data_IF_216901252718
#
_entry.id   IF_216901252718
#
_cell.length_a   1.000
_cell.length_b   1.000
_cell.length_c   1.000
_cell.angle_alpha   90.00
_cell.angle_beta   90.00
_cell.angle_gamma   90.00
#
_symmetry.space_group_name_H-M   'P 1'
#
loop_
_entity.id
_entity.type
_entity.pdbx_description
1 polymer ?
#
# COMPACT_ATOMS: atom_id res chain seq x y z
N UNK A 1 -12.16 -14.43 1.82
CA UNK A 1 -12.03 -13.86 0.71
C UNK A 1 -11.13 -14.55 -0.75
N UNK A 2 -11.78 -14.16 -1.92
CA UNK A 2 -10.98 -14.90 -2.98
C UNK A 2 -10.10 -14.15 -3.77
N UNK A 3 -9.17 -14.53 -4.48
CA UNK A 3 -8.20 -13.90 -5.24
C UNK A 3 -8.90 -12.43 -5.98
N UNK A 4 -10.07 -12.74 -6.38
CA UNK A 4 -10.62 -11.41 -7.42
C UNK A 4 -11.38 -10.25 -6.43
N UNK A 5 -11.48 -10.49 -5.31
CA UNK A 5 -12.03 -9.90 -4.04
C UNK A 5 -10.94 -9.47 -3.39
N UNK A 6 -9.55 -9.44 -3.21
CA UNK A 6 -8.44 -9.18 -3.02
C UNK A 6 -8.41 -7.42 -3.78
N UNK A 7 -8.57 -8.25 -5.05
CA UNK A 7 -8.13 -6.69 -5.66
C UNK A 7 -9.22 -6.08 -6.15
N UNK A 8 -10.01 -6.45 -6.08
CA UNK A 8 -11.22 -5.29 -5.28
C UNK A 8 -11.04 -4.44 -4.31
N UNK A 9 -10.61 -5.23 -3.74
CA UNK A 9 -10.83 -4.29 -2.20
C UNK A 9 -9.44 -3.30 -1.95
N UNK A 10 -8.57 -3.95 -2.89
CA UNK A 10 -6.98 -3.01 -2.82
C UNK A 10 -7.39 -1.72 -4.12
N UNK A 11 -7.91 -1.94 -5.04
CA UNK A 11 -9.10 -0.83 -5.82
C UNK A 11 -9.68 -0.30 -4.67
N UNK A 12 -10.42 -0.35 -4.11
CA UNK A 12 -11.28 0.43 -3.40
C UNK A 12 -10.43 1.68 -2.85
N UNK A 13 -9.01 0.94 -1.83
CA UNK A 13 -8.64 1.37 -1.35
C UNK A 13 -7.30 2.19 -1.59
N UNK A 14 -7.51 2.58 -3.55
CA UNK A 14 -6.28 3.17 -4.44
C UNK A 14 -5.27 2.37 -4.41
N UNK A 15 -5.01 1.22 -4.54
CA UNK A 15 -4.11 0.49 -4.80
C UNK A 15 -4.08 -0.18 -6.38
N UNK A 16 -4.93 -0.05 -6.56
CA UNK A 16 -4.98 -0.28 -8.59
C UNK A 16 -4.13 -0.30 -9.28
N UNK A 17 -3.32 0.45 -9.54
CA UNK A 17 -2.45 1.03 -10.25
C UNK A 17 -1.11 0.21 -10.00
N UNK A 18 -1.37 -0.45 -9.16
CA UNK A 18 0.24 -0.67 -8.06
C UNK A 18 -0.14 -2.65 -8.08
N UNK A 19 -1.28 -3.17 -8.35
CA UNK A 19 -1.37 -4.43 -8.37
C UNK A 19 -1.18 -5.24 -9.60
N UNK A 20 -0.11 -6.10 -10.22
CA UNK A 20 0.00 -6.49 -11.44
C UNK A 20 -0.67 -7.88 -11.20
N UNK A 21 -1.50 -8.53 -12.21
CA UNK A 21 -2.05 -9.53 -12.69
C UNK A 21 -1.56 -10.44 -13.63
N UNK A 22 -0.63 -11.14 -13.48
CA UNK A 22 0.38 -11.99 -14.98
C UNK A 22 -0.53 -13.22 -15.27
N UNK A 23 -0.98 -13.25 -13.74
CA UNK A 23 -1.68 -15.47 -14.31
C UNK A 23 -2.71 -15.28 -13.22
N UNK A 24 -4.07 -16.26 -13.66
CA UNK A 24 -5.18 -16.38 -12.95
C UNK A 24 -4.61 -16.63 -11.52
N UNK A 25 -3.81 -17.26 -11.36
CA UNK A 25 -3.94 -17.50 -10.16
C UNK A 25 -2.71 -17.24 -8.88
N UNK A 26 -2.19 -15.52 -9.66
CA UNK A 26 -1.43 -14.98 -9.22
C UNK A 26 -1.23 -13.42 -9.05
N UNK A 27 -0.71 -12.92 -7.94
CA UNK A 27 -1.23 -11.47 -7.65
C UNK A 27 -0.41 -10.69 -7.18
N UNK A 28 0.56 -9.67 -7.80
CA UNK A 28 1.98 -8.61 -7.23
C UNK A 28 1.33 -7.64 -6.73
N UNK A 29 1.82 -7.47 -6.30
CA UNK A 29 1.72 -5.68 -5.57
C UNK A 29 3.02 -5.04 -5.39
N UNK A 30 3.82 -3.89 -5.97
CA UNK A 30 4.46 -3.17 -6.68
C UNK A 30 6.30 -3.63 -6.76
N UNK A 31 5.93 -5.04 -7.64
CA UNK A 31 6.93 -6.02 -7.68
C UNK A 31 7.79 -6.47 -6.52
N UNK A 32 6.85 -6.02 -5.20
CA UNK A 32 7.85 -6.35 -4.05
C UNK A 32 7.31 -7.60 -3.43
N UNK A 33 5.62 -7.76 -3.41
CA UNK A 33 5.28 -8.94 -3.15
C UNK A 33 4.48 -9.81 -3.75
N UNK A 34 4.20 -10.93 -3.51
CA UNK A 34 3.53 -12.21 -4.76
C UNK A 34 2.69 -12.90 -3.63
N UNK A 35 1.32 -12.79 -4.01
CA UNK A 35 0.78 -13.94 -3.73
C UNK A 35 0.42 -14.63 -4.71
N UNK A 36 0.98 -15.88 -4.76
CA UNK A 36 0.62 -16.82 -6.23
C UNK A 36 0.42 -18.93 -4.83
N UNK A 37 -0.54 -19.56 -6.18
CA UNK A 37 -0.52 -20.83 -5.39
C UNK A 37 0.59 -21.47 -6.46
N UNK A 38 0.82 -22.79 -5.50
CA UNK A 38 2.34 -23.39 -5.29
C UNK A 38 1.86 -24.55 -5.23
N UNK A 39 1.75 -25.50 -5.93
CA UNK A 39 1.20 -26.74 -5.91
C UNK A 39 0.01 -27.02 -5.61
N UNK A 40 -0.24 -27.68 -4.37
CA UNK A 40 -2.06 -27.51 -3.67
C UNK A 40 -2.19 -26.54 -2.57
N UNK A 41 -1.02 -25.54 -2.31
CA UNK A 41 -1.14 -24.19 -1.46
C UNK A 41 -1.01 -23.09 -1.99
N UNK A 42 -1.34 -22.14 -1.24
CA UNK A 42 -0.94 -20.76 -1.63
C UNK A 42 0.44 -20.03 -0.65
N UNK A 43 1.26 -19.28 -1.18
CA UNK A 43 1.82 -18.60 -0.81
C UNK A 43 2.10 -17.07 -1.04
N UNK A 44 2.66 -16.42 0.42
CA UNK A 44 2.53 -15.01 -0.08
C UNK A 44 4.49 -14.26 0.27
N UNK A 45 5.01 -14.25 -0.50
CA UNK A 45 6.10 -14.14 -0.44
C UNK A 45 6.68 -12.32 -1.11
N UNK A 46 8.30 -11.98 -0.45
CA UNK A 46 8.72 -11.11 -0.68
C UNK A 46 9.39 -11.35 -1.76
N UNK A 47 9.57 -10.40 -3.25
CA UNK A 47 10.27 -10.81 -4.23
C UNK A 47 11.07 -9.64 -4.38
N UNK A 48 12.20 -9.59 -5.48
CA UNK A 48 13.17 -8.61 -5.58
C UNK A 48 13.03 -8.91 -7.39
N UNK A 49 12.93 -8.23 -8.47
CA UNK A 49 13.14 -8.50 -9.87
C UNK A 49 12.92 -9.86 -10.77
N UNK A 50 11.49 -10.27 -9.90
CA UNK A 50 11.20 -11.98 -9.98
C UNK A 50 11.62 -12.63 -9.18
N UNK A 51 12.54 -12.67 -8.44
CA UNK A 51 13.11 -13.69 -7.53
C UNK A 51 11.96 -13.32 -6.11
N UNK A 52 12.25 -14.76 -5.38
CA UNK A 52 11.89 -14.79 -4.13
C UNK A 52 13.02 -14.94 -3.33
N UNK A 53 12.81 -13.36 -2.66
CA UNK A 53 13.39 -13.60 -1.21
C UNK A 53 13.34 -13.66 -0.13
N UNK A 54 11.92 -14.15 0.07
CA UNK A 54 11.53 -14.60 1.42
C UNK A 54 10.09 -15.05 0.84
N UNK A 55 9.72 -16.11 2.08
CA UNK A 55 8.02 -16.15 2.54
C UNK A 55 7.26 -16.07 3.87
N UNK A 56 6.42 -15.42 3.69
CA UNK A 56 5.47 -14.55 4.54
C UNK A 56 4.79 -15.29 5.28
N UNK A 57 3.84 -16.12 4.46
CA UNK A 57 2.67 -17.06 4.41
C UNK A 57 3.16 -18.41 3.65
N UNK A 58 2.79 -19.71 3.93
CA UNK A 58 2.77 -20.50 3.44
C UNK A 58 1.46 -21.28 3.46
N UNK A 59 0.40 -21.84 3.27
CA UNK A 59 -0.71 -22.23 3.72
C UNK A 59 -1.95 -23.13 2.37
N UNK A 60 -2.14 -23.96 3.50
CA UNK A 60 -3.33 -24.77 1.69
C UNK A 60 -4.18 -23.76 1.55
N UNK A 61 -5.17 -23.10 2.22
CA UNK A 61 -6.02 -22.46 2.18
C UNK A 61 -5.98 -20.95 1.54
N UNK A 62 -6.98 -20.80 -0.01
CA UNK A 62 -6.78 -19.33 -0.44
C UNK A 62 -7.13 -18.40 0.50
N UNK A 63 -8.36 -18.53 0.91
CA UNK A 63 -8.92 -17.58 1.82
C UNK A 63 -8.22 -16.97 3.08
N UNK A 64 -7.40 -17.82 3.55
CA UNK A 64 -6.34 -17.55 4.75
C UNK A 64 -5.15 -16.87 4.01
N UNK A 65 -4.43 -17.06 2.57
CA UNK A 65 -3.38 -16.49 2.06
C UNK A 65 -4.00 -15.07 1.45
N UNK A 66 -5.47 -15.16 1.05
CA UNK A 66 -5.91 -13.69 0.58
C UNK A 66 -5.74 -12.78 1.38
N UNK A 67 -6.69 -12.93 2.63
CA UNK A 67 -6.72 -12.26 4.34
C UNK A 67 -5.25 -11.71 4.68
N UNK A 68 -4.15 -12.48 4.60
CA UNK A 68 -3.08 -12.33 5.11
C UNK A 68 -2.38 -11.35 4.19
N UNK A 69 -2.00 -11.37 2.75
CA UNK A 69 -1.86 -10.45 1.95
C UNK A 69 -2.31 -9.19 1.90
N UNK A 70 -3.82 -8.99 1.86
CA UNK A 70 -4.27 -7.82 2.55
C UNK A 70 -4.08 -6.94 3.61
N UNK A 71 -3.83 -7.64 4.77
CA UNK A 71 -3.26 -7.42 5.62
C UNK A 71 -2.16 -6.75 5.69
N UNK A 72 -0.89 -7.84 5.26
CA UNK A 72 0.37 -7.44 4.92
C UNK A 72 0.68 -5.88 4.11
N UNK A 73 -0.72 -5.78 3.13
CA UNK A 73 -0.21 -4.67 2.02
C UNK A 73 -1.01 -3.65 3.19
N UNK A 74 -2.39 -3.62 4.03
CA UNK A 74 -3.09 -2.25 4.49
C UNK A 74 -1.96 -2.22 5.90
N UNK A 75 -0.81 -3.06 6.23
CA UNK A 75 -0.70 -2.27 8.06
C UNK A 75 0.93 -1.73 7.30
N UNK A 76 0.89 -1.87 5.76
CA UNK A 76 1.80 -0.91 5.43
C UNK A 76 1.95 0.64 5.56
N UNK A 77 3.16 1.29 5.57
CA UNK A 77 3.20 2.85 5.10
C UNK A 77 3.56 2.88 4.13
N UNK A 78 2.35 4.21 3.35
CA UNK A 78 2.78 4.43 2.02
C UNK A 78 2.80 5.82 2.07
N UNK A 79 4.11 6.85 1.22
CA UNK A 79 3.67 8.38 0.90
C UNK A 79 2.20 8.93 0.22
N UNK A 80 1.97 9.60 0.74
CA UNK A 80 0.24 10.58 0.56
C UNK A 80 0.76 12.16 0.14
N UNK A 81 1.82 12.28 0.61
CA UNK A 81 2.17 13.70 0.56
C UNK A 81 3.86 14.08 0.38
N UNK A 82 4.24 14.96 -0.28
CA UNK A 82 5.91 15.37 -0.06
C UNK A 82 5.77 16.44 -0.54
N UNK A 83 6.34 17.55 -0.10
CA UNK A 83 7.28 18.54 -0.20
C UNK A 83 8.39 18.82 0.32
N UNK A 84 9.37 19.91 -0.43
CA UNK A 84 10.08 20.74 0.43
C UNK A 84 10.13 21.71 1.15
N UNK A 85 8.50 22.30 1.15
CA UNK A 85 8.30 23.61 2.01
C UNK A 85 7.66 22.48 3.34
N UNK A 86 8.54 23.08 4.04
CA UNK A 86 8.07 22.04 5.45
C UNK A 86 6.56 22.48 5.96
N UNK A 87 6.07 24.07 5.91
CA UNK A 87 4.85 24.74 6.35
C UNK A 87 3.76 23.74 5.50
N UNK A 88 4.03 23.88 3.86
CA UNK A 88 3.23 22.82 3.30
C UNK A 88 2.87 21.31 3.34
N UNK A 89 3.65 20.62 4.53
CA UNK A 89 3.87 18.96 5.10
C UNK A 89 3.37 19.43 6.50
N UNK A 90 3.09 20.63 6.97
CA UNK A 90 2.56 20.64 8.39
C UNK A 90 1.24 21.31 8.50
N UNK A 91 0.77 22.11 7.40
CA UNK A 91 -0.46 22.03 6.98
C UNK A 91 -1.19 20.78 6.26
N UNK A 92 -0.59 19.93 5.19
CA UNK A 92 -1.11 18.07 5.08
C UNK A 92 -1.09 17.85 6.38
N UNK A 93 -0.40 17.99 7.13
CA UNK A 93 -0.07 16.64 8.50
C UNK A 93 -1.78 17.24 9.21
N UNK A 94 -1.86 18.48 9.66
CA UNK A 94 -2.88 19.03 10.43
C UNK A 94 -4.07 18.58 9.68
N UNK A 95 -4.48 18.69 8.41
CA UNK A 95 -5.72 18.43 7.62
C UNK A 95 -5.79 17.06 8.31
N UNK A 96 -4.70 15.65 7.97
CA UNK A 96 -4.82 14.36 8.06
C UNK A 96 -5.28 14.50 9.61
N UNK A 97 -4.38 15.14 10.78
CA UNK A 97 -5.21 14.72 11.97
C UNK A 97 -6.67 15.75 12.59
N UNK A 98 -7.17 16.60 11.71
CA UNK A 98 -8.17 16.93 11.80
C UNK A 98 -9.41 16.00 10.98
N UNK A 99 -9.26 14.86 10.43
CA UNK A 99 -9.48 13.69 9.74
C UNK A 99 -9.66 12.49 11.00
N UNK A 100 -8.80 12.54 11.97
CA UNK A 100 -8.22 11.38 12.86
C UNK A 100 -7.85 10.42 11.57
N UNK A 101 -6.86 10.59 10.88
CA UNK A 101 -6.00 9.72 10.28
C UNK A 101 -4.57 10.28 10.57
N UNK A 102 -3.98 8.61 11.27
CA UNK A 102 -2.49 9.01 11.95
C UNK A 102 -1.43 8.85 11.10
N UNK A 103 -0.77 9.70 10.86
CA UNK A 103 0.20 10.07 10.10
C UNK A 103 1.62 10.43 10.36
N UNK A 104 2.92 9.53 9.87
CA UNK A 104 4.24 9.39 9.89
C UNK A 104 5.12 10.87 9.43
N UNK A 105 5.56 11.81 9.50
CA UNK A 105 6.62 12.45 8.73
C UNK A 105 7.82 12.05 8.80
N UNK A 106 8.48 11.97 7.27
CA UNK A 106 9.93 11.22 7.14
C UNK A 106 10.19 12.40 6.45
N UNK A 107 12.21 12.26 6.81
CA UNK A 107 12.31 13.28 5.65
C UNK A 107 13.51 12.24 4.56
N UNK A 108 13.23 12.58 3.45
CA UNK A 108 13.77 11.88 2.59
C UNK A 108 15.21 11.99 2.44
N UNK A 109 16.09 10.99 1.74
CA UNK A 109 17.33 11.14 0.91
C UNK A 109 17.72 12.38 -0.13
N UNK A 110 16.42 12.65 -0.27
CA UNK A 110 16.65 14.24 -1.32
C UNK A 110 16.63 14.96 0.03
N UNK A 111 17.48 16.22 -0.71
CA UNK A 111 17.77 17.21 0.45
C UNK A 111 16.85 18.23 0.59
N UNK A 112 16.50 18.74 1.49
CA UNK A 112 15.14 19.23 2.07
C UNK A 112 13.53 18.84 1.79
N UNK A 113 13.29 17.21 1.01
CA UNK A 113 12.22 16.97 0.35
C UNK A 113 11.62 16.17 1.95
N UNK A 114 10.40 16.41 2.07
CA UNK A 114 9.61 15.88 3.47
C UNK A 114 8.89 15.33 2.68
N UNK A 115 8.57 13.49 3.50
CA UNK A 115 7.25 13.00 2.91
C UNK A 115 6.29 12.49 4.30
N UNK A 116 4.64 12.80 4.16
CA UNK A 116 3.91 12.28 5.06
C UNK A 116 3.44 10.73 4.60
N UNK A 117 3.63 9.89 5.48
CA UNK A 117 3.04 8.52 5.23
C UNK A 117 1.70 7.93 6.12
N UNK A 118 1.03 7.30 5.29
CA UNK A 118 -0.27 6.66 6.40
C UNK A 118 -0.03 5.31 6.46
N UNK A 119 -0.95 4.41 6.73
CA UNK A 119 -1.09 3.15 6.99
C UNK A 119 -2.16 3.19 5.73
N UNK A 120 -1.76 1.85 4.85
CA UNK A 120 -2.34 1.40 3.70
C UNK A 120 -3.85 1.52 4.00
N UNK A 121 -4.28 0.72 5.00
CA UNK A 121 -5.35 0.92 5.38
C UNK A 121 -6.73 2.22 5.10
N UNK A 122 -5.70 3.47 5.70
CA UNK A 122 -6.09 5.02 5.63
C UNK A 122 -5.75 5.59 3.92
N UNK A 123 -4.87 5.22 2.73
CA UNK A 123 -4.33 5.45 2.37
C UNK A 123 -5.34 6.70 1.05
N UNK A 124 -6.34 5.63 0.40
CA UNK A 124 -7.49 6.00 0.12
C UNK A 124 -8.29 7.77 0.85
N UNK A 125 -8.59 7.31 2.21
CA UNK A 125 -8.80 8.52 2.77
C UNK A 125 -8.31 9.33 2.99
N UNK A 126 -7.05 9.75 3.17
CA UNK A 126 -6.01 10.44 3.25
C UNK A 126 -5.62 11.02 2.31
N UNK A 127 -5.63 10.22 0.76
CA UNK A 127 -5.77 11.34 -0.63
C UNK A 127 -7.21 12.34 -0.93
N UNK A 128 -7.94 11.38 -0.33
CA UNK A 128 -9.47 12.62 -0.42
C UNK A 128 -9.42 13.82 0.45
N UNK A 129 -8.95 13.68 1.47
CA UNK A 129 -8.90 14.81 2.49
C UNK A 129 -7.71 15.76 1.76
N UNK A 130 -6.96 15.47 1.55
CA UNK A 130 -5.75 16.72 0.87
C UNK A 130 -6.39 16.77 -0.33
N UNK A 131 -6.78 15.99 -1.45
CA UNK A 131 -7.10 16.80 -2.54
C UNK A 131 -8.17 17.70 -2.84
N UNK A 132 -8.82 17.16 -1.49
CA UNK A 132 -10.25 18.16 -0.99
C UNK A 132 -10.00 20.00 -0.82
N UNK A 133 -8.69 19.83 -0.19
CA UNK A 133 -8.09 20.92 0.11
C UNK A 133 -7.42 21.62 -0.93
N UNK A 134 -7.23 21.11 -2.23
CA UNK A 134 -6.05 21.83 -3.14
C UNK A 134 -4.64 21.54 -3.15
N UNK A 135 -4.24 20.52 -2.12
CA UNK A 135 -3.01 20.74 -1.92
C UNK A 135 -2.39 19.32 -2.71
N UNK A 136 -1.64 19.74 -3.55
CA UNK A 136 -0.89 18.78 -4.75
C UNK A 136 -0.11 17.20 -4.34
N UNK A 137 -1.10 16.43 -5.06
CA UNK A 137 -1.07 15.17 -4.43
C UNK A 137 0.21 14.41 -5.64
N UNK A 138 1.60 14.60 -5.18
CA UNK A 138 2.70 13.82 -5.68
C UNK A 138 2.79 12.48 -4.97
N UNK A 139 2.55 11.54 -5.37
CA UNK A 139 2.62 10.03 -5.02
C UNK A 139 3.96 9.41 -5.72
#
# INVERSE_FOLDING_TARGET
MLLDEVQAALDQLGFGSRILRTEPNQLEFDDCLRLSRQGDGWRIAVIERNLVMDVIVDCAEEQAACAAFLEEITSRHYPVFSSQELPLVEAAQQLLTLAAIPSLCRYTGSPGQTRLMVQGSNLARARQVLKGDGLPLRA
#
